data_IF_835394032565
#
_entry.id   IF_835394032565
#
_cell.length_a   1.000
_cell.length_b   1.000
_cell.length_c   1.000
_cell.angle_alpha   90.00
_cell.angle_beta   90.00
_cell.angle_gamma   90.00
#
_symmetry.space_group_name_H-M   'P 1'
#
loop_
_entity.id
_entity.type
_entity.pdbx_description
1 polymer ?
#
# COMPACT_ATOMS: atom_id res chain seq x y z
N UNK A 1 -8.51 -12.16 -17.49
CA UNK A 1 -9.46 -11.57 -16.29
C UNK A 1 -8.47 -10.56 -15.34
N UNK A 2 -8.37 -9.69 -14.86
CA UNK A 2 -7.16 -8.76 -14.50
C UNK A 2 -7.26 -8.75 -12.81
N UNK A 3 -6.54 -8.83 -12.09
CA UNK A 3 -6.51 -8.79 -10.91
C UNK A 3 -5.51 -7.67 -10.31
N UNK A 4 -5.08 -6.95 -9.10
CA UNK A 4 -4.48 -6.22 -8.47
C UNK A 4 -3.50 -6.57 -7.36
N UNK A 5 -2.59 -6.94 -6.94
CA UNK A 5 -2.01 -7.12 -5.73
C UNK A 5 -2.08 -5.40 -4.66
N UNK A 6 -2.73 -5.68 -3.92
CA UNK A 6 -3.15 -4.90 -2.95
C UNK A 6 -2.71 -5.11 -1.49
N UNK A 7 -1.85 -4.37 -1.20
CA UNK A 7 -1.09 -4.21 0.34
C UNK A 7 -1.86 -3.10 1.37
N UNK A 8 -2.70 -3.69 2.60
CA UNK A 8 -3.49 -2.87 3.40
C UNK A 8 -2.55 -2.24 4.77
N UNK A 9 -2.28 -1.88 5.16
CA UNK A 9 -1.25 -1.17 6.70
C UNK A 9 -2.33 -1.42 7.78
N UNK A 10 -2.28 -2.60 8.13
CA UNK A 10 -2.76 -3.16 9.52
C UNK A 10 -2.10 -2.58 11.42
N UNK A 11 -3.42 -2.60 11.67
CA UNK A 11 -3.15 -2.26 13.19
C UNK A 11 -3.47 -3.69 13.88
N UNK A 12 -4.34 -4.62 13.32
CA UNK A 12 -4.89 -5.92 13.51
C UNK A 12 -5.11 -6.46 12.68
N UNK A 13 -5.93 -7.65 12.91
CA UNK A 13 -6.71 -8.91 11.82
C UNK A 13 -7.55 -8.22 11.04
N UNK A 14 -8.62 -7.10 11.97
CA UNK A 14 -9.48 -6.49 11.12
C UNK A 14 -9.59 -5.01 10.81
N UNK A 15 -8.58 -4.22 11.29
CA UNK A 15 -8.62 -2.57 11.15
C UNK A 15 -7.37 -2.76 10.59
N UNK A 16 -6.91 -1.70 9.47
CA UNK A 16 -5.85 -0.86 9.35
C UNK A 16 -6.16 0.12 10.03
N UNK A 17 -4.58 0.71 10.30
CA UNK A 17 -3.94 1.42 11.50
C UNK A 17 -4.03 2.92 11.21
N UNK A 18 -4.88 3.21 12.44
CA UNK A 18 -5.10 4.93 12.73
C UNK A 18 -3.70 5.47 12.72
N UNK A 19 -2.58 4.92 12.48
CA UNK A 19 -1.94 5.99 12.36
C UNK A 19 -1.34 6.12 10.87
N UNK A 20 0.47 6.33 10.20
CA UNK A 20 0.49 6.27 9.15
C UNK A 20 0.36 5.27 8.51
N UNK A 21 0.26 5.10 7.49
CA UNK A 21 0.54 3.58 6.55
C UNK A 21 2.06 2.46 7.31
N UNK A 22 2.78 3.49 7.22
CA UNK A 22 4.46 3.03 7.45
C UNK A 22 4.60 2.67 8.85
N UNK A 23 3.50 3.09 9.33
CA UNK A 23 3.61 2.11 10.98
C UNK A 23 2.81 1.13 11.58
N UNK A 24 2.42 0.75 10.29
CA UNK A 24 1.30 -0.69 10.11
C UNK A 24 2.26 -1.78 11.01
N UNK A 25 1.53 -2.17 11.61
CA UNK A 25 2.10 -3.80 12.32
C UNK A 25 2.60 -4.93 11.11
N UNK A 26 2.57 -4.97 10.58
CA UNK A 26 1.83 -5.93 9.53
C UNK A 26 1.31 -5.21 7.80
N UNK A 27 1.56 -5.83 7.20
CA UNK A 27 0.76 -5.56 5.59
C UNK A 27 -0.49 -7.12 5.70
N UNK A 28 -1.01 -6.94 5.27
CA UNK A 28 -2.32 -7.81 4.88
C UNK A 28 -2.06 -7.62 2.58
N UNK A 29 -2.13 -8.66 2.43
CA UNK A 29 -1.57 -8.39 0.63
C UNK A 29 -2.80 -9.60 0.39
N UNK A 30 -3.67 -9.12 -0.72
CA UNK A 30 -5.10 -8.69 -1.25
C UNK A 30 -5.04 -9.17 -2.85
N UNK A 31 -4.92 -10.28 -3.51
CA UNK A 31 -5.27 -10.09 -4.99
C UNK A 31 -6.68 -9.53 -4.54
N UNK A 32 -7.13 -8.73 -5.63
CA UNK A 32 -8.81 -8.36 -6.00
C UNK A 32 -8.83 -8.51 -7.68
N UNK A 33 -9.70 -9.39 -8.19
CA UNK A 33 -9.59 -9.04 -9.16
C UNK A 33 -11.37 -8.21 -10.08
N UNK A 34 -11.24 -7.93 -11.29
CA UNK A 34 -12.58 -7.27 -11.82
C UNK A 34 -13.81 -7.64 -10.97
N UNK A 35 -14.19 -8.96 -11.24
CA UNK A 35 -15.07 -9.49 -10.71
C UNK A 35 -15.67 -8.88 -9.71
N UNK A 36 -14.58 -8.49 -8.89
CA UNK A 36 -14.93 -8.87 -7.34
C UNK A 36 -14.70 -9.54 -6.55
N UNK A 37 -14.06 -10.47 -6.69
CA UNK A 37 -13.56 -11.87 -6.40
C UNK A 37 -12.35 -11.48 -5.40
N UNK A 38 -12.20 -11.68 -4.19
CA UNK A 38 -10.93 -11.24 -3.59
C UNK A 38 -9.96 -12.67 -3.00
N UNK A 39 -8.66 -12.83 -2.32
CA UNK A 39 -7.84 -13.51 -1.46
C UNK A 39 -7.22 -13.07 -1.06
N UNK A 40 -6.51 -13.26 0.24
CA UNK A 40 -5.69 -13.23 1.10
C UNK A 40 -4.37 -13.99 0.23
N UNK A 41 -3.01 -13.47 0.20
CA UNK A 41 -2.44 -13.91 -0.68
C UNK A 41 -1.36 -13.93 0.85
N UNK A 42 -0.97 -13.14 1.75
CA UNK A 42 -0.39 -13.38 2.39
C UNK A 42 -0.23 -11.84 3.72
N UNK A 43 0.37 -12.40 4.67
CA UNK A 43 0.95 -10.92 5.84
C UNK A 43 2.24 -10.97 5.84
N UNK A 44 2.85 -9.53 5.54
CA UNK A 44 3.98 -9.77 5.81
C UNK A 44 4.69 -8.18 7.09
N UNK A 45 5.00 -8.55 8.04
CA UNK A 45 5.22 -7.86 9.03
C UNK A 45 5.93 -6.96 8.20
N UNK A 46 5.83 -5.58 8.78
CA UNK A 46 6.89 -4.46 8.81
C UNK A 46 8.26 -4.19 9.71
N UNK A 47 8.94 -4.42 8.79
CA UNK A 47 10.34 -4.45 9.11
C UNK A 47 10.85 -2.88 9.15
N UNK A 48 10.09 -1.94 8.67
CA UNK A 48 10.46 -0.69 9.03
C UNK A 48 9.54 0.10 10.31
N UNK A 49 9.04 -1.00 11.05
CA UNK A 49 8.62 0.31 12.17
C UNK A 49 9.27 0.62 13.37
N UNK A 50 10.35 -0.12 13.11
CA UNK A 50 11.40 0.01 14.77
C UNK A 50 12.49 1.08 13.90
N UNK A 51 12.32 1.17 12.89
CA UNK A 51 13.29 2.69 12.18
C UNK A 51 12.93 4.21 12.89
N UNK A 52 13.70 4.38 14.20
CA UNK A 52 13.78 5.75 14.62
C UNK A 52 13.22 6.88 13.25
N UNK A 53 12.77 7.68 13.44
CA UNK A 53 12.46 8.86 13.01
C UNK A 53 13.82 9.95 13.13
N UNK A 54 14.72 10.04 12.78
CA UNK A 54 15.72 11.20 13.08
C UNK A 54 15.21 12.74 13.01
N UNK A 55 13.93 12.65 12.56
CA UNK A 55 13.52 13.95 12.04
C UNK A 55 11.84 14.02 12.37
N UNK A 56 11.22 14.89 13.77
CA UNK A 56 10.10 15.08 13.94
C UNK A 56 8.80 15.32 13.03
N UNK A 57 9.37 16.01 12.00
CA UNK A 57 8.50 16.87 10.71
C UNK A 57 8.83 16.24 9.29
N UNK A 58 9.84 15.49 9.43
CA UNK A 58 10.52 15.00 7.73
C UNK A 58 10.25 13.86 7.63
N UNK A 59 9.37 13.24 7.43
CA UNK A 59 9.28 11.46 7.26
C UNK A 59 10.07 10.88 6.22
N UNK A 60 10.90 9.90 7.23
CA UNK A 60 12.38 9.17 6.94
C UNK A 60 12.60 8.56 5.44
N UNK A 61 13.28 9.31 4.65
CA UNK A 61 13.36 8.64 3.10
C UNK A 61 13.77 7.07 3.46
N UNK A 62 14.37 6.82 4.71
CA UNK A 62 15.05 5.48 5.05
C UNK A 62 13.25 4.83 5.08
N UNK A 63 13.19 5.14 6.02
CA UNK A 63 11.43 4.38 6.32
C UNK A 63 10.96 4.10 5.24
N UNK A 64 10.59 5.04 4.64
CA UNK A 64 9.93 5.43 2.96
C UNK A 64 10.81 4.01 2.51
N UNK A 65 11.91 4.10 2.09
CA UNK A 65 12.77 2.74 0.96
C UNK A 65 12.45 1.62 1.76
N UNK A 66 12.62 1.45 3.07
CA UNK A 66 12.50 0.05 3.95
C UNK A 66 11.08 -0.52 3.73
N UNK A 67 9.56 0.47 3.68
CA UNK A 67 8.35 -0.39 3.50
C UNK A 67 8.53 -0.37 2.02
N UNK A 68 8.37 0.45 1.20
CA UNK A 68 8.61 0.22 -0.32
C UNK A 68 8.79 -1.22 -0.47
N UNK A 69 10.53 -1.23 -0.35
CA UNK A 69 11.19 -2.76 -0.37
C UNK A 69 10.55 -3.71 -0.41
N UNK A 70 9.68 -3.78 0.99
CA UNK A 70 9.13 -4.85 1.19
C UNK A 70 8.02 -5.06 0.20
N UNK A 71 7.40 -4.32 -0.64
CA UNK A 71 5.86 -4.29 -1.49
C UNK A 71 6.48 -3.78 -2.35
N UNK A 72 7.61 -4.37 -3.09
CA UNK A 72 7.94 -3.99 -4.35
C UNK A 72 6.90 -5.22 -5.25
N UNK A 73 6.54 -6.26 -5.16
CA UNK A 73 5.58 -6.94 -5.97
C UNK A 73 4.21 -6.31 -5.86
N UNK A 74 3.41 -5.08 -4.67
CA UNK A 74 2.06 -4.89 -4.71
C UNK A 74 2.03 -3.67 -6.05
N UNK A 75 0.87 -3.88 -6.30
CA UNK A 75 0.15 -2.51 -6.85
C UNK A 75 -0.50 -1.49 -6.16
N UNK A 76 -0.63 -1.91 -5.47
CA UNK A 76 -1.61 -1.15 -4.89
C UNK A 76 -1.36 -0.59 -3.42
N UNK A 77 -1.04 0.24 -2.59
CA UNK A 77 -1.10 0.63 -1.45
C UNK A 77 -2.18 0.83 -0.74
N UNK A 78 -3.31 0.26 -0.09
CA UNK A 78 -4.13 0.83 0.50
C UNK A 78 -3.86 1.22 2.06
N UNK A 79 -4.38 2.91 2.59
CA UNK A 79 -4.52 3.19 3.49
C UNK A 79 -5.66 3.95 4.33
N UNK A 80 -5.91 3.96 5.30
CA UNK A 80 -6.57 4.75 6.38
C UNK A 80 -6.12 6.38 5.77
N UNK A 81 -4.56 6.46 6.92
CA UNK A 81 -3.87 7.75 6.76
C UNK A 81 -2.91 7.30 6.30
N UNK A 82 -1.96 8.31 5.48
CA UNK A 82 -0.62 8.47 5.02
C UNK A 82 0.17 9.73 5.47
N UNK A 83 1.50 9.01 5.45
CA UNK A 83 2.36 10.13 6.26
C UNK A 83 3.13 11.08 5.10
N UNK A 84 3.73 11.87 5.44
CA UNK A 84 4.53 12.60 4.39
C UNK A 84 5.36 12.35 3.01
N UNK A 85 5.69 11.19 3.39
CA UNK A 85 6.26 10.26 2.57
C UNK A 85 5.38 9.82 1.25
N UNK A 86 3.78 10.24 1.62
CA UNK A 86 3.40 10.06 0.43
C UNK A 86 3.57 10.07 -1.16
N UNK A 87 3.90 11.48 -1.07
CA UNK A 87 3.97 12.54 -2.50
C UNK A 87 5.35 11.61 -2.79
N UNK A 88 6.43 11.29 -2.18
CA UNK A 88 7.52 10.02 -2.52
C UNK A 88 7.09 9.03 -3.42
N UNK A 89 5.97 8.04 -2.80
CA UNK A 89 5.58 6.49 -3.41
C UNK A 89 4.82 7.25 -4.67
N UNK A 90 3.86 8.22 -4.73
CA UNK A 90 3.09 8.99 -5.93
C UNK A 90 4.27 9.43 -6.91
N UNK A 91 4.98 10.03 -6.51
CA UNK A 91 6.36 10.58 -7.94
C UNK A 91 7.37 9.63 -8.07
N UNK A 92 8.02 8.83 -7.21
CA UNK A 92 9.46 7.88 -7.65
C UNK A 92 9.05 6.58 -7.44
N UNK A 93 8.02 6.20 -7.36
CA UNK A 93 7.34 4.71 -7.32
C UNK A 93 6.76 4.30 -8.81
N UNK A 94 5.96 3.14 -9.20
CA UNK A 94 5.17 2.63 -9.89
C UNK A 94 4.06 2.13 -8.94
N UNK A 95 3.76 2.30 -8.04
CA UNK A 95 2.92 2.17 -7.26
C UNK A 95 1.99 2.89 -6.92
N UNK A 96 0.27 2.60 -6.83
CA UNK A 96 -0.56 3.37 -6.61
C UNK A 96 -1.12 3.50 -5.57
N UNK A 97 -0.99 4.96 -4.30
CA UNK A 97 -1.65 4.84 -3.30
C UNK A 97 -3.02 5.55 -3.18
N UNK A 98 -3.63 4.18 -2.36
CA UNK A 98 -5.70 4.59 -2.38
C UNK A 98 -5.40 4.54 -0.85
N UNK A 99 -6.91 5.68 -0.55
CA UNK A 99 -7.47 6.43 0.33
C UNK A 99 -8.60 5.55 0.71
N UNK A 100 -8.51 4.77 1.54
CA UNK A 100 -10.06 3.90 2.26
C UNK A 100 -10.92 4.41 2.71
N UNK A 101 -10.61 5.60 3.53
CA UNK A 101 -11.27 6.69 4.20
C UNK A 101 -12.25 5.86 5.60
N UNK A 102 -11.70 4.69 5.75
CA UNK A 102 -12.45 3.77 6.78
C UNK A 102 -10.84 2.30 7.07
N UNK A 103 -11.32 2.05 8.72
CA UNK A 103 -9.87 1.51 9.31
C UNK A 103 -10.63 -0.21 8.89
N UNK A 104 -12.17 -0.41 9.15
CA UNK A 104 -12.25 -1.77 8.94
C UNK A 104 -12.34 -2.47 7.32
N UNK A 105 -11.32 -3.25 7.45
CA UNK A 105 -10.68 -4.05 6.12
C UNK A 105 -11.56 -4.67 5.39
N UNK A 106 -12.99 -4.89 6.21
CA UNK A 106 -13.93 -5.85 5.00
C UNK A 106 -14.32 -4.40 4.77
N UNK A 107 -14.76 -3.58 4.80
CA UNK A 107 -14.94 -2.22 3.96
C UNK A 107 -13.70 -1.23 3.12
N UNK A 108 -12.69 -1.64 3.73
CA UNK A 108 -11.54 -1.30 2.59
C UNK A 108 -11.26 -2.01 1.51
N UNK A 109 -11.68 -3.41 1.80
CA UNK A 109 -11.72 -4.14 0.68
C UNK A 109 -12.71 -3.77 -0.40
N UNK A 110 -14.14 -3.77 0.32
CA UNK A 110 -14.84 -3.15 -0.59
C UNK A 110 -14.83 -1.93 -1.48
N UNK A 111 -14.02 -0.98 -1.12
CA UNK A 111 -13.55 0.57 -1.57
C UNK A 111 -13.17 -0.27 -2.77
N UNK A 112 -11.80 -0.63 -2.39
CA UNK A 112 -10.93 -0.92 -3.64
C UNK A 112 -11.63 -1.62 -4.39
N UNK A 113 -12.64 -2.88 -4.69
CA UNK A 113 -13.58 -3.55 -5.83
C UNK A 113 -14.36 -2.12 -6.31
N UNK A 114 -15.02 -1.25 -5.81
CA UNK A 114 -15.77 -0.49 -6.49
C UNK A 114 -15.09 0.43 -6.74
N UNK A 115 -13.76 0.93 -6.57
CA UNK A 115 -12.39 1.60 -7.45
C UNK A 115 -11.79 1.15 -8.46
N UNK A 116 -12.06 -0.21 -8.60
CA UNK A 116 -11.13 -1.41 -9.45
C UNK A 116 -10.83 -0.88 -10.91
N UNK A 117 -11.80 -0.09 -11.76
CA UNK A 117 -11.23 -0.18 -12.94
C UNK A 117 -10.17 1.15 -12.87
N UNK A 118 -10.78 2.22 -11.88
CA UNK A 118 -9.32 3.53 -11.91
C UNK A 118 -8.15 3.08 -11.43
N UNK A 119 -8.35 2.40 -10.12
CA UNK A 119 -7.34 1.53 -10.08
C UNK A 119 -6.26 1.04 -10.78
N UNK A 120 -7.01 0.10 -11.67
CA UNK A 120 -6.39 -0.50 -12.75
C UNK A 120 -5.55 0.33 -13.98
N UNK A 121 -6.61 1.77 -14.13
CA UNK A 121 -5.81 2.83 -14.85
C UNK A 121 -4.32 3.03 -14.31
N UNK A 122 -4.43 3.17 -13.33
CA UNK A 122 -3.27 4.19 -12.75
C UNK A 122 -2.43 3.20 -12.53
N UNK A 123 -2.43 1.79 -11.90
CA UNK A 123 -1.31 1.21 -12.20
C UNK A 123 -0.92 1.01 -13.35
N UNK A 124 -1.31 0.84 -14.86
CA UNK A 124 -0.91 0.68 -15.46
C UNK A 124 -0.24 2.07 -16.36
N UNK A 125 -0.67 3.20 -16.06
CA UNK A 125 0.06 4.35 -16.24
C UNK A 125 1.14 4.15 -15.29
N UNK A 126 0.98 4.00 -14.32
CA UNK A 126 2.50 3.99 -13.80
C UNK A 126 3.39 3.28 -14.20
N UNK A 127 2.91 1.81 -14.31
CA UNK A 127 4.06 1.09 -15.09
C UNK A 127 4.89 1.48 -16.33
N UNK A 128 3.74 2.08 -16.95
CA UNK A 128 4.57 2.69 -18.13
C UNK A 128 5.50 3.75 -18.20
N UNK A 129 5.10 4.70 -17.18
CA UNK A 129 5.87 5.74 -16.61
C UNK A 129 7.33 5.54 -15.84
N UNK A 130 7.07 4.34 -14.94
CA UNK A 130 8.18 4.40 -13.88
C UNK A 130 8.46 2.80 -13.83
N UNK A 131 9.43 1.71 -14.89
CA UNK A 131 9.52 0.48 -14.28
C UNK A 131 9.09 0.34 -12.93
N UNK A 132 9.10 -0.97 -12.51
CA UNK A 132 9.73 -1.49 -11.22
C UNK A 132 11.03 -1.00 -10.76
N UNK A 133 11.05 -0.96 -9.19
CA UNK A 133 12.36 -0.82 -8.68
C UNK A 133 12.88 -2.22 -9.40
N UNK A 134 13.78 -2.52 -9.59
CA UNK A 134 14.79 -3.41 -9.75
C UNK A 134 15.56 -3.58 -8.57
N UNK A 135 15.52 -4.44 -7.83
CA UNK A 135 16.22 -4.29 -6.42
C UNK A 135 17.95 -4.93 -6.60
N UNK A 136 18.51 -3.78 -6.55
CA UNK A 136 19.91 -4.00 -6.80
C UNK A 136 20.52 -4.69 -5.06
#
# INVERSE_FOLDING_TARGET
>A
MRCLKVAFGMENDEELIDAHYGDSNFFAIYEICEDGSYRLLEKRENKAKDFEEEDEGHGDPRKFKAVVSQLLDVDVLAAFRMGPNFLRIRDKTNKVAFFTRTRDLNKAIQRVIENFEDLWKQVQEKKREKPPLEGE
#
